data_IF_379459254572
#
_entry.id   IF_379459254572
#
_cell.length_a   1.000
_cell.length_b   1.000
_cell.length_c   1.000
_cell.angle_alpha   90.00
_cell.angle_beta   90.00
_cell.angle_gamma   90.00
#
_symmetry.space_group_name_H-M   'P 1'
#
loop_
_entity.id
_entity.type
_entity.pdbx_description
1 polymer ?
#
# COMPACT_ATOMS: atom_id res chain seq x y z
N UNK A 1 -4.39 33.67 10.67
CA UNK A 1 -2.84 32.63 10.73
C UNK A 1 -3.31 31.49 10.99
N UNK A 2 -3.09 30.40 10.51
CA UNK A 2 -3.70 28.83 10.97
C UNK A 2 -2.52 28.46 12.74
N UNK A 3 -2.32 28.07 13.60
CA UNK A 3 -2.02 27.85 14.93
C UNK A 3 -1.44 26.26 14.62
N UNK A 4 -2.41 25.26 14.66
CA UNK A 4 -2.13 24.01 14.16
C UNK A 4 -2.57 23.52 13.01
N UNK A 5 -2.61 22.07 12.47
CA UNK A 5 -2.97 21.85 11.11
C UNK A 5 -3.01 20.32 11.87
N UNK A 6 -4.27 19.34 12.09
CA UNK A 6 -4.34 17.92 11.90
C UNK A 6 -4.36 17.61 10.93
N UNK A 7 -3.55 16.84 10.31
CA UNK A 7 -3.90 15.90 9.07
C UNK A 7 -3.57 14.37 9.36
N UNK A 8 -4.86 13.97 8.38
CA UNK A 8 -5.53 12.61 8.94
C UNK A 8 -5.21 11.90 7.39
N UNK A 9 -4.81 10.85 7.43
CA UNK A 9 -4.62 10.01 6.13
C UNK A 9 -5.34 8.83 6.63
N UNK A 10 -6.56 8.64 5.69
CA UNK A 10 -7.64 7.28 6.14
C UNK A 10 -6.55 6.32 4.70
N UNK A 11 -5.63 5.37 5.18
CA UNK A 11 -5.23 4.88 4.08
C UNK A 11 -5.78 4.06 3.41
N UNK A 12 -4.99 3.72 2.22
CA UNK A 12 -5.92 3.03 1.14
C UNK A 12 -7.77 3.18 0.56
N UNK A 13 -8.27 4.41 1.18
CA UNK A 13 -9.22 5.05 0.85
C UNK A 13 -9.48 5.50 -0.53
N UNK A 14 -8.97 5.41 -1.60
CA UNK A 14 -9.38 5.72 -2.98
C UNK A 14 -10.93 6.14 -3.25
N UNK A 15 -10.53 6.90 -4.40
CA UNK A 15 -12.34 7.44 -4.60
C UNK A 15 -11.58 7.61 -6.59
N UNK A 16 -11.88 6.45 -7.07
CA UNK A 16 -12.19 5.84 -8.00
C UNK A 16 -10.65 5.91 -9.05
N UNK A 17 -10.45 5.70 -10.16
CA UNK A 17 -9.24 5.18 -10.58
C UNK A 17 -8.34 6.50 -11.23
N UNK A 18 -6.89 6.63 -11.42
CA UNK A 18 -6.87 7.38 -12.29
C UNK A 18 -6.22 7.68 -13.33
N UNK A 19 -6.23 8.34 -14.46
CA UNK A 19 -5.81 8.25 -15.62
C UNK A 19 -4.93 7.53 -16.17
N UNK A 20 -3.65 6.90 -15.06
CA UNK A 20 -2.70 6.12 -15.67
C UNK A 20 -2.87 5.00 -15.13
N UNK A 21 -4.01 4.67 -14.35
CA UNK A 21 -4.50 3.40 -13.90
C UNK A 21 -4.15 1.65 -14.69
N UNK A 22 -3.92 2.29 -16.18
CA UNK A 22 -3.86 0.94 -17.13
C UNK A 22 -2.24 0.77 -16.89
N UNK A 23 -1.22 1.31 -16.48
CA UNK A 23 -0.09 1.20 -16.37
C UNK A 23 0.08 0.68 -15.01
N UNK A 24 -0.72 0.62 -13.93
CA UNK A 24 -0.83 -0.34 -13.04
C UNK A 24 -1.64 -1.66 -12.83
N UNK A 25 -2.57 -2.08 -14.14
CA UNK A 25 -3.33 -2.89 -14.18
C UNK A 25 -4.60 -2.68 -13.22
N UNK A 26 -4.68 -1.36 -13.01
CA UNK A 26 -6.03 -0.89 -11.65
C UNK A 26 -7.08 -0.30 -12.52
N UNK A 27 -7.16 -0.70 -14.14
CA UNK A 27 -8.52 -0.24 -14.84
C UNK A 27 -10.05 -0.11 -14.14
N UNK A 28 -10.65 0.81 -13.66
CA UNK A 28 -12.11 0.70 -13.20
C UNK A 28 -11.79 0.87 -11.13
N UNK A 29 -10.83 0.39 -11.02
CA UNK A 29 -10.80 0.76 -9.39
C UNK A 29 -11.04 1.84 -8.75
N UNK A 30 -11.95 1.74 -7.92
CA UNK A 30 -12.88 2.52 -6.96
C UNK A 30 -13.11 2.03 -5.77
N UNK A 31 -12.14 2.50 -4.77
CA UNK A 31 -12.04 1.46 -3.24
C UNK A 31 -14.09 2.29 -2.55
N UNK A 32 -13.43 3.17 -2.66
CA UNK A 32 -14.84 4.19 -2.07
C UNK A 32 -16.17 3.99 -2.74
N UNK A 33 -16.14 3.78 -3.92
CA UNK A 33 -17.41 3.70 -4.77
C UNK A 33 -17.75 1.93 -4.54
N UNK A 34 -17.21 1.36 -5.15
CA UNK A 34 -17.34 -0.13 -4.81
C UNK A 34 -18.04 -0.18 -2.92
N UNK A 35 -17.21 -0.07 -2.27
CA UNK A 35 -17.86 -0.30 -0.72
C UNK A 35 -19.41 0.50 -0.70
N UNK A 36 -18.97 1.68 -1.43
CA UNK A 36 -20.55 2.06 -0.90
C UNK A 36 -21.70 1.19 -2.34
N UNK A 37 -21.33 0.45 -2.90
CA UNK A 37 -21.78 -0.44 -3.66
C UNK A 37 -22.75 -1.55 -3.18
N UNK A 38 -21.98 -2.39 -1.81
CA UNK A 38 -22.10 -3.53 -1.68
C UNK A 38 -22.58 -3.18 -0.03
N UNK A 39 -22.22 -2.35 0.60
CA UNK A 39 -22.36 -1.80 1.75
C UNK A 39 -23.62 -0.60 2.26
N UNK A 40 -24.74 -0.27 3.28
CA UNK A 40 -25.44 0.80 3.02
C UNK A 40 -24.05 2.05 4.27
N UNK A 41 -23.06 2.61 3.29
CA UNK A 41 -22.09 2.98 3.89
C UNK A 41 -22.52 4.61 4.71
N UNK A 42 -22.51 4.31 5.98
CA UNK A 42 -22.66 5.63 6.71
C UNK A 42 -21.68 6.40 7.36
N UNK A 43 -21.43 7.72 6.62
CA UNK A 43 -20.63 8.53 6.71
C UNK A 43 -20.80 10.26 6.92
N UNK A 44 -22.02 10.45 7.73
CA UNK A 44 -22.72 11.51 8.30
C UNK A 44 -21.70 12.63 8.31
N UNK A 45 -20.58 12.33 9.04
CA UNK A 45 -19.89 13.60 9.38
C UNK A 45 -18.83 13.83 8.09
N UNK A 46 -18.12 12.86 7.49
CA UNK A 46 -17.59 12.92 6.13
C UNK A 46 -18.25 13.63 4.81
N UNK A 47 -19.91 13.17 5.03
CA UNK A 47 -20.68 13.59 3.63
C UNK A 47 -20.76 15.34 4.70
N UNK A 48 -20.87 15.43 5.54
CA UNK A 48 -21.07 16.60 6.05
C UNK A 48 -19.75 17.89 5.77
N UNK A 49 -18.33 17.33 6.00
CA UNK A 49 -17.64 17.59 5.37
C UNK A 49 -17.11 18.10 4.07
N UNK A 50 -18.09 17.00 2.96
CA UNK A 50 -18.01 17.90 1.78
C UNK A 50 -17.94 16.09 0.84
N UNK A 51 -17.30 14.85 1.41
CA UNK A 51 -16.78 13.55 0.60
C UNK A 51 -17.94 13.12 0.04
N UNK A 52 -19.27 13.40 -0.36
CA UNK A 52 -19.99 13.39 -1.58
C UNK A 52 -20.04 14.16 -2.57
N UNK A 53 -19.68 15.19 -2.43
CA UNK A 53 -19.57 16.23 -3.30
C UNK A 53 -18.08 16.37 -3.89
N UNK A 54 -17.39 15.72 -3.84
CA UNK A 54 -16.00 15.50 -4.58
C UNK A 54 -16.56 14.35 -6.30
N UNK A 55 -15.88 15.08 -6.80
CA UNK A 55 -16.19 14.58 -8.61
C UNK A 55 -15.49 13.05 -8.25
N UNK A 56 -16.29 11.94 -8.66
CA UNK A 56 -16.14 10.47 -8.37
C UNK A 56 -16.76 10.04 -7.53
N UNK A 57 -17.02 10.63 -6.72
CA UNK A 57 -18.05 10.12 -5.24
C UNK A 57 -19.21 9.50 -5.48
N UNK A 58 -19.01 8.23 -6.16
CA UNK A 58 -20.19 7.38 -6.65
C UNK A 58 -20.94 6.91 -5.00
N UNK A 59 -22.92 7.04 -4.93
CA UNK A 59 -23.00 6.81 -3.96
C UNK A 59 -23.17 7.25 -3.19
N UNK A 60 -22.40 7.84 -2.88
CA UNK A 60 -22.71 9.12 -1.62
C UNK A 60 -23.29 10.05 -1.52
N UNK A 61 -24.43 10.57 -0.73
CA UNK A 61 -24.87 11.54 -0.54
C UNK A 61 -24.31 12.90 -0.70
N UNK A 62 -24.40 14.03 -1.39
CA UNK A 62 -23.97 15.02 -1.73
C UNK A 62 -24.93 15.77 -0.84
N UNK A 63 -24.21 17.11 -0.23
CA UNK A 63 -24.89 18.04 0.52
C UNK A 63 -24.73 19.66 0.04
N UNK A 64 -25.76 20.54 -0.20
CA UNK A 64 -25.73 21.93 -0.63
C UNK A 64 -25.02 22.97 -0.20
N UNK A 65 -24.73 23.25 0.90
CA UNK A 65 -23.54 23.30 1.84
C UNK A 65 -22.49 22.67 3.07
N UNK A 66 -21.21 22.41 1.96
CA UNK A 66 -20.44 21.70 3.00
C UNK A 66 -19.80 22.63 3.78
N UNK A 67 -19.29 22.09 5.26
CA UNK A 67 -19.22 22.80 6.02
C UNK A 67 -17.07 22.99 5.82
N UNK A 68 -16.94 22.06 4.35
CA UNK A 68 -15.28 21.67 4.30
C UNK A 68 -15.17 22.38 3.34
N UNK A 69 -13.80 22.70 2.76
CA UNK A 69 -13.37 22.27 1.07
C UNK A 69 -13.03 20.93 0.80
N UNK A 70 -13.66 20.62 -0.53
CA UNK A 70 -13.41 19.28 -1.09
C UNK A 70 -12.65 19.55 -2.13
N UNK A 71 -12.22 17.86 -2.70
CA UNK A 71 -11.49 17.94 -3.70
C UNK A 71 -10.63 16.47 -3.75
N UNK A 72 -10.09 15.92 -4.68
CA UNK A 72 -9.24 15.11 -4.81
C UNK A 72 -7.86 15.61 -5.39
N UNK A 73 -6.57 14.53 -5.31
CA UNK A 73 -6.25 14.94 -5.80
C UNK A 73 -5.61 13.42 -7.06
N UNK A 74 -4.39 13.79 -7.65
CA UNK A 74 -3.83 13.04 -8.42
C UNK A 74 -2.31 12.55 -8.36
N UNK A 75 -2.06 11.55 -8.05
CA UNK A 75 -0.33 11.05 -7.67
C UNK A 75 0.17 11.20 -9.01
N UNK A 76 1.36 12.29 -8.75
CA UNK A 76 2.01 12.11 -9.61
C UNK A 76 3.58 11.62 -9.65
N UNK A 77 4.03 10.68 -8.76
CA UNK A 77 4.93 10.10 -8.65
C UNK A 77 4.63 8.32 -9.22
N UNK A 78 5.86 7.81 -9.87
CA UNK A 78 5.69 6.47 -10.09
C UNK A 78 5.81 5.80 -9.21
N UNK A 79 4.52 5.02 -8.47
CA UNK A 79 4.54 4.02 -7.29
C UNK A 79 3.01 4.34 -6.85
N UNK A 80 2.59 3.46 -6.20
CA UNK A 80 0.89 3.04 -5.83
C UNK A 80 1.41 2.44 -3.94
N UNK A 81 2.29 2.35 -3.66
CA UNK A 81 2.87 1.85 -2.49
C UNK A 81 2.58 3.11 -1.33
N UNK A 82 2.61 2.19 0.22
CA UNK A 82 2.28 3.63 1.48
C UNK A 82 3.36 4.56 1.19
N UNK A 83 5.03 4.10 0.93
CA UNK A 83 6.24 5.31 1.15
C UNK A 83 5.63 6.28 0.26
N UNK A 84 5.33 5.96 -1.24
CA UNK A 84 5.68 7.09 -1.91
C UNK A 84 4.56 7.74 -2.24
N UNK A 85 3.54 7.50 -1.96
CA UNK A 85 2.10 8.72 -1.49
C UNK A 85 2.17 9.27 -0.52
N UNK A 86 2.89 9.01 1.00
CA UNK A 86 3.30 9.67 1.96
C UNK A 86 4.26 10.07 1.89
N UNK A 87 5.32 10.07 1.39
CA UNK A 87 6.40 11.26 0.48
C UNK A 87 5.89 12.27 -0.26
N UNK A 88 4.74 11.91 -1.14
CA UNK A 88 5.08 12.75 -2.09
C UNK A 88 3.54 14.03 -1.18
N UNK A 89 2.76 13.43 -0.30
CA UNK A 89 2.31 14.23 -0.04
C UNK A 89 2.94 15.31 1.26
N UNK A 90 3.94 15.02 1.56
CA UNK A 90 5.18 15.64 1.84
C UNK A 90 6.05 16.74 1.41
N UNK A 91 5.57 16.81 0.21
CA UNK A 91 6.51 17.53 -1.12
C UNK A 91 7.51 16.29 -1.61
N UNK A 92 7.95 15.10 -1.58
CA UNK A 92 8.89 14.14 -2.44
C UNK A 92 8.54 13.66 -3.67
N UNK A 93 9.13 14.21 -4.85
CA UNK A 93 8.23 13.29 -5.84
C UNK A 93 9.51 12.41 -6.32
N UNK A 94 9.07 10.81 -6.67
CA UNK A 94 9.55 9.99 -6.82
C UNK A 94 9.17 9.20 -7.76
N UNK A 95 10.21 9.48 -8.92
CA UNK A 95 9.86 9.12 -10.11
C UNK A 95 10.16 7.82 -10.68
N UNK A 96 10.63 6.82 -10.03
CA UNK A 96 10.41 5.71 -10.12
C UNK A 96 9.93 4.91 -8.93
N UNK A 97 9.20 3.72 -9.16
CA UNK A 97 8.45 2.99 -8.01
C UNK A 97 9.66 2.19 -7.13
N UNK A 98 9.20 1.72 -6.39
CA UNK A 98 10.01 0.90 -5.61
C UNK A 98 9.81 -0.83 -6.26
N UNK A 99 11.31 -1.45 -6.31
CA UNK A 99 11.19 -2.88 -6.70
C UNK A 99 10.57 -3.77 -6.02
N UNK A 100 9.55 -4.69 -6.81
CA UNK A 100 8.99 -5.72 -5.98
C UNK A 100 9.61 -7.14 -6.27
N UNK A 101 9.48 -8.31 -5.65
CA UNK A 101 10.29 -9.22 -5.70
C UNK A 101 9.32 -10.49 -6.05
N UNK A 102 8.51 -10.27 -7.31
CA UNK A 102 7.25 -11.44 -7.55
C UNK A 102 8.30 -13.05 -7.63
N UNK A 103 9.27 -12.80 -8.19
CA UNK A 103 9.92 -14.27 -8.23
C UNK A 103 11.20 -14.32 -6.81
N UNK A 104 10.47 -13.55 -5.71
CA UNK A 104 12.14 -13.45 -4.80
C UNK A 104 12.52 -12.83 -5.10
N UNK A 105 13.51 -12.31 -3.81
CA UNK A 105 15.19 -11.91 -4.41
C UNK A 105 16.23 -12.30 -4.89
N UNK A 106 16.74 -11.34 -6.20
CA UNK A 106 17.97 -11.64 -6.89
C UNK A 106 19.22 -11.93 -5.72
N UNK A 107 19.73 -12.74 -6.78
CA UNK A 107 21.41 -12.93 -5.73
C UNK A 107 22.26 -11.69 -5.83
N UNK A 108 22.11 -10.90 -6.36
CA UNK A 108 23.01 -9.40 -6.11
C UNK A 108 22.10 -8.58 -4.59
N UNK A 109 20.85 -9.33 -4.02
CA UNK A 109 20.55 -8.86 -2.53
C UNK A 109 21.15 -9.71 -1.68
N UNK A 110 20.78 -11.32 -2.08
CA UNK A 110 20.93 -12.37 -1.37
C UNK A 110 22.35 -12.75 -1.19
N UNK A 111 22.91 -12.66 -2.05
CA UNK A 111 24.66 -13.22 -1.67
C UNK A 111 25.27 -11.83 -1.02
N UNK A 112 25.19 -10.73 -0.90
CA UNK A 112 25.59 -9.84 0.48
C UNK A 112 25.29 -9.93 1.73
N UNK A 113 23.67 -10.81 1.42
CA UNK A 113 23.48 -10.63 2.75
C UNK A 113 23.55 -11.96 3.64
N UNK A 114 23.60 -12.97 2.68
CA UNK A 114 24.20 -14.56 3.14
C UNK A 114 25.62 -14.00 3.96
N UNK A 115 26.37 -13.41 3.17
CA UNK A 115 27.99 -13.00 3.41
C UNK A 115 28.05 -12.75 4.49
N UNK A 116 27.49 -11.29 5.24
CA UNK A 116 27.04 -10.75 6.02
C UNK A 116 26.53 -11.27 6.99
N UNK A 117 25.57 -12.54 7.30
CA UNK A 117 25.35 -12.85 8.18
C UNK A 117 25.62 -14.42 8.38
N UNK A 118 26.18 -15.08 7.87
CA UNK A 118 27.33 -16.45 7.98
C UNK A 118 26.33 -17.58 7.60
N UNK A 119 24.94 -17.17 6.89
CA UNK A 119 24.12 -17.69 7.20
C UNK A 119 23.67 -18.06 5.56
N UNK A 120 23.31 -19.66 5.42
CA UNK A 120 22.53 -19.66 3.97
C UNK A 120 20.89 -19.58 4.17
N UNK A 121 20.34 -19.44 3.15
CA UNK A 121 18.65 -18.96 3.19
C UNK A 121 17.65 -20.28 2.97
N UNK A 122 16.30 -19.96 2.96
CA UNK A 122 15.06 -20.52 2.82
C UNK A 122 14.28 -19.85 2.16
N UNK A 123 13.47 -20.32 1.05
CA UNK A 123 12.07 -19.71 0.74
C UNK A 123 12.72 -18.63 -0.45
N UNK A 124 12.69 -17.56 -0.35
CA UNK A 124 12.81 -16.35 -1.21
C UNK A 124 12.31 -16.34 -2.23
N UNK A 125 10.44 -16.28 -1.86
CA UNK A 125 9.46 -16.32 -2.76
C UNK A 125 7.89 -14.68 -1.68
N UNK A 126 7.36 -14.83 -2.44
CA UNK A 126 6.25 -13.98 -1.73
C UNK A 126 5.43 -15.41 -1.10
N UNK A 127 4.95 -14.67 0.67
CA UNK A 127 4.31 -15.54 1.17
C UNK A 127 3.82 -15.07 2.09
N UNK A 128 2.84 -15.53 2.92
CA UNK A 128 2.08 -14.93 4.02
C UNK A 128 3.12 -15.28 5.17
N UNK A 129 3.20 -14.70 6.24
CA UNK A 129 4.60 -14.92 7.38
C UNK A 129 3.64 -16.75 8.07
N UNK A 130 2.38 -16.78 8.17
CA UNK A 130 1.86 -17.75 8.32
C UNK A 130 2.38 -19.34 7.55
N UNK A 131 1.71 -19.26 6.12
CA UNK A 131 2.40 -20.46 5.19
C UNK A 131 3.80 -20.41 5.31
N UNK A 132 4.98 -19.56 4.99
CA UNK A 132 6.65 -19.56 5.03
C UNK A 132 6.57 -20.40 6.57
N UNK A 133 6.31 -20.05 7.58
CA UNK A 133 6.12 -20.64 8.76
C UNK A 133 5.81 -22.32 9.00
N UNK A 134 4.90 -22.33 8.58
CA UNK A 134 4.32 -23.92 8.38
C UNK A 134 5.49 -24.46 6.97
N UNK A 135 5.94 -24.26 6.03
CA UNK A 135 6.50 -25.06 5.55
C UNK A 135 7.97 -24.71 5.39
N UNK A 136 8.40 -23.91 5.79
CA UNK A 136 9.88 -23.50 6.50
C UNK A 136 10.52 -23.84 7.76
N UNK A 137 9.50 -23.75 8.88
CA UNK A 137 9.97 -23.22 10.12
C UNK A 137 11.22 -24.76 10.52
N UNK A 138 10.56 -25.80 10.24
CA UNK A 138 11.13 -27.08 11.11
C UNK A 138 12.52 -26.93 10.16
N UNK A 139 12.92 -26.72 9.04
CA UNK A 139 14.20 -26.66 8.22
C UNK A 139 15.08 -25.89 8.61
N UNK A 140 13.94 -24.70 9.09
CA UNK A 140 14.88 -23.44 9.84
C UNK A 140 15.51 -23.93 11.11
N UNK A 141 14.48 -24.22 11.91
CA UNK A 141 15.33 -25.28 13.14
C UNK A 141 16.29 -25.91 13.08
N UNK A 142 16.18 -27.10 12.08
CA UNK A 142 17.26 -28.16 12.13
C UNK A 142 18.48 -27.59 11.22
N UNK A 143 18.39 -26.36 11.00
CA UNK A 143 19.93 -26.01 9.85
C UNK A 143 20.46 -24.67 10.26
N UNK A 144 19.31 -24.17 11.13
CA UNK A 144 19.72 -22.28 11.33
C UNK A 144 19.85 -21.38 10.06
N UNK A 145 19.54 -22.02 9.22
CA UNK A 145 19.39 -20.93 7.61
C UNK A 145 18.31 -20.00 8.04
N UNK A 146 18.59 -18.84 7.48
CA UNK A 146 17.31 -17.83 7.72
C UNK A 146 16.02 -17.77 6.37
N UNK A 147 14.66 -18.05 7.00
CA UNK A 147 14.05 -17.90 6.28
C UNK A 147 13.64 -16.21 5.99
N UNK A 148 13.83 -16.36 4.55
CA UNK A 148 13.68 -15.05 3.61
C UNK A 148 12.26 -14.84 2.50
N UNK A 149 11.50 -13.61 2.62
CA UNK A 149 10.35 -14.06 1.71
C UNK A 149 9.99 -12.54 1.68
N UNK A 150 8.76 -12.29 0.78
CA UNK A 150 8.35 -10.81 0.74
C UNK A 150 6.80 -10.65 0.66
N UNK A 151 6.41 -10.10 0.37
CA UNK A 151 5.10 -9.83 -0.01
C UNK A 151 4.34 -9.01 -1.28
N UNK A 152 3.43 -8.25 -1.36
CA UNK A 152 2.98 -7.51 -2.75
C UNK A 152 3.58 -6.21 -2.74
N UNK A 153 4.15 -5.76 -1.19
CA UNK A 153 4.60 -4.45 -0.81
C UNK A 153 6.51 -4.58 -0.81
N UNK A 154 6.95 -3.77 -1.25
CA UNK A 154 8.31 -3.39 -1.18
C UNK A 154 9.03 -4.22 0.08
N UNK A 155 9.36 -5.18 0.45
CA UNK A 155 9.33 -5.86 2.12
C UNK A 155 10.69 -7.11 1.80
N UNK A 156 11.20 -6.71 2.55
CA UNK A 156 12.62 -8.14 2.99
C UNK A 156 12.02 -8.30 4.04
N UNK A 157 11.98 -9.35 4.20
CA UNK A 157 11.07 -10.14 5.64
C UNK A 157 11.70 -11.24 5.50
N UNK A 158 12.56 -11.33 7.16
CA UNK A 158 13.21 -12.36 7.68
C UNK A 158 12.71 -13.02 8.70
N UNK A 159 12.41 -14.63 8.65
CA UNK A 159 11.89 -15.30 9.99
C UNK A 159 12.92 -15.87 11.00
N UNK A 160 13.17 -15.76 11.60
CA UNK A 160 13.98 -16.82 12.56
C UNK A 160 13.64 -17.30 13.95
N UNK A 161 13.90 -18.41 14.67
CA UNK A 161 13.64 -18.53 16.36
C UNK A 161 14.72 -18.06 17.13
#
# INVERSE_FOLDING_TARGET
MINRVIWIILDSVGIGALPDAQEYGDVGSDTLGNIAKQVDLRLPNLTQLGLGNIDGAQNLKKVEKPIGIYGKFAEISRGKDTTIGHWEMAGVYSPNPFPTFPEGFPKEILDPFIAQTGREILGNKPASGTEILDELGEEHQKTGKLIVYTSADSVFQIAAN
#
